data_IF_681635832907
#
_entry.id   IF_681635832907
#
_cell.length_a   1.000
_cell.length_b   1.000
_cell.length_c   1.000
_cell.angle_alpha   90.00
_cell.angle_beta   90.00
_cell.angle_gamma   90.00
#
_symmetry.space_group_name_H-M   'P 1'
#
loop_
_entity.id
_entity.type
_entity.pdbx_description
1 polymer ?
#
# COMPACT_ATOMS: atom_id res chain seq x y z
N UNK A 1 -17.97 -13.92 -2.60
CA UNK A 1 -17.12 -13.86 -3.98
C UNK A 1 -15.59 -13.86 -3.41
N UNK A 2 -15.19 -14.85 -3.60
CA UNK A 2 -13.79 -14.78 -2.75
C UNK A 2 -13.18 -14.12 -3.37
N UNK A 3 -12.52 -12.76 -2.80
CA UNK A 3 -11.69 -11.76 -3.12
C UNK A 3 -10.62 -12.65 -2.62
N UNK A 4 -10.04 -12.40 -4.07
CA UNK A 4 -8.42 -12.67 -4.56
C UNK A 4 -7.30 -11.10 -3.66
N UNK A 5 -7.24 -11.70 -2.85
CA UNK A 5 -6.59 -11.30 -1.66
C UNK A 5 -4.79 -10.86 -1.98
N UNK A 6 -4.74 -10.33 -3.14
CA UNK A 6 -3.21 -10.19 -3.61
C UNK A 6 -2.31 -9.90 -2.28
N UNK A 7 -1.45 -11.27 -2.37
CA UNK A 7 -0.25 -11.04 -1.32
C UNK A 7 0.81 -10.20 -1.36
N UNK A 8 1.49 -9.32 -0.10
CA UNK A 8 2.41 -8.59 -0.14
C UNK A 8 3.83 -9.26 -1.01
N UNK A 9 4.00 -10.41 -0.76
CA UNK A 9 4.92 -11.16 -1.25
C UNK A 9 5.10 -11.71 -2.70
N UNK A 10 3.80 -11.93 -3.29
CA UNK A 10 3.46 -11.68 -4.96
C UNK A 10 3.84 -10.07 -5.97
N UNK A 11 3.34 -9.58 -5.16
CA UNK A 11 3.73 -8.63 -5.90
C UNK A 11 5.24 -7.62 -5.32
N UNK A 12 5.60 -8.00 -4.25
CA UNK A 12 7.41 -7.73 -4.51
C UNK A 12 7.94 -8.60 -5.56
N UNK A 13 7.68 -9.53 -5.55
CA UNK A 13 8.05 -10.53 -6.61
C UNK A 13 7.74 -10.28 -8.14
N UNK A 14 6.23 -9.90 -8.11
CA UNK A 14 6.08 -9.15 -9.88
C UNK A 14 7.52 -8.02 -10.08
N UNK A 15 7.22 -7.34 -9.13
CA UNK A 15 8.19 -5.98 -9.11
C UNK A 15 9.46 -5.83 -8.76
N UNK A 16 9.74 -6.56 -8.11
CA UNK A 16 11.15 -6.52 -7.72
C UNK A 16 11.80 -7.90 -7.95
N UNK A 17 13.27 -8.09 -8.61
CA UNK A 17 13.88 -9.03 -8.62
C UNK A 17 15.05 -9.29 -7.25
N UNK A 18 14.87 -10.26 -6.19
CA UNK A 18 15.51 -10.00 -5.54
C UNK A 18 16.97 -11.56 -5.57
N UNK A 19 18.29 -10.46 -5.65
CA UNK A 19 19.29 -11.37 -6.03
C UNK A 19 20.14 -11.48 -4.98
N UNK A 20 21.17 -12.09 -4.42
CA UNK A 20 22.34 -12.24 -3.34
C UNK A 20 22.90 -10.77 -3.54
N UNK A 21 23.42 -9.88 -4.63
CA UNK A 21 24.03 -8.74 -4.97
C UNK A 21 23.12 -7.86 -4.00
N UNK A 22 21.67 -8.01 -4.37
CA UNK A 22 20.89 -6.96 -4.51
C UNK A 22 19.55 -7.56 -3.46
N UNK A 23 19.53 -7.92 -2.42
CA UNK A 23 18.69 -8.00 -1.33
C UNK A 23 17.59 -7.46 -1.65
N UNK A 24 16.11 -7.42 -1.04
CA UNK A 24 15.04 -6.64 -0.88
C UNK A 24 15.09 -6.25 0.59
N UNK A 25 15.17 -5.01 0.85
CA UNK A 25 14.78 -4.83 2.39
C UNK A 25 13.75 -3.52 2.60
N UNK A 26 12.89 -4.44 3.51
CA UNK A 26 10.86 -4.42 4.14
C UNK A 26 11.49 -3.00 4.97
N UNK A 27 10.92 -2.00 5.11
CA UNK A 27 10.72 -1.07 6.21
C UNK A 27 8.95 -0.66 6.22
N UNK A 28 8.73 -0.20 7.37
CA UNK A 28 7.18 -0.07 8.03
C UNK A 28 7.05 1.57 8.25
N UNK A 29 7.14 2.46 6.95
CA UNK A 29 7.17 3.93 7.58
C UNK A 29 5.89 3.80 8.34
N UNK A 30 5.59 4.74 9.12
CA UNK A 30 4.12 5.45 9.63
C UNK A 30 3.88 7.12 8.93
N UNK A 31 2.66 6.57 7.91
CA UNK A 31 2.04 7.30 6.95
C UNK A 31 1.25 7.84 8.14
N UNK A 32 1.18 8.93 8.47
CA UNK A 32 0.19 9.61 8.96
C UNK A 32 -0.47 11.00 8.40
N UNK A 33 -1.63 10.76 8.03
CA UNK A 33 -2.67 11.68 7.32
C UNK A 33 -3.01 12.34 8.76
N UNK A 34 -3.21 13.68 9.61
CA UNK A 34 -3.93 14.30 10.02
C UNK A 34 -5.26 14.00 10.00
N UNK A 35 -6.04 13.28 9.25
CA UNK A 35 -7.43 12.94 9.51
C UNK A 35 -7.46 11.48 8.83
N UNK A 36 -6.89 10.79 8.97
CA UNK A 36 -7.38 9.64 8.53
C UNK A 36 -6.63 8.48 9.64
N UNK A 37 -7.63 7.27 9.48
CA UNK A 37 -6.73 6.00 9.57
C UNK A 37 -5.44 5.83 9.19
N UNK A 38 -4.60 5.47 10.61
CA UNK A 38 -3.01 5.01 9.83
C UNK A 38 -3.05 3.99 9.03
N UNK A 39 -2.54 4.60 7.71
CA UNK A 39 -1.81 3.69 6.32
C UNK A 39 -1.15 2.63 6.58
N UNK A 40 -1.58 1.07 6.97
CA UNK A 40 -0.59 0.34 6.92
C UNK A 40 0.30 0.25 5.72
N UNK A 41 1.56 0.76 5.71
CA UNK A 41 2.10 0.57 4.63
C UNK A 41 3.22 -0.59 4.84
N UNK A 42 4.13 -0.38 3.56
CA UNK A 42 5.24 -1.48 3.42
C UNK A 42 6.42 -0.75 2.33
N UNK A 43 7.13 0.16 2.84
CA UNK A 43 8.53 0.45 1.42
C UNK A 43 9.51 -1.49 1.15
N UNK A 44 9.40 -1.29 0.05
CA UNK A 44 10.16 -2.02 -0.32
C UNK A 44 11.60 -1.94 -1.54
N UNK A 45 12.70 -2.22 -0.57
CA UNK A 45 14.19 -1.38 -1.43
C UNK A 45 14.84 -2.28 -2.15
N UNK A 46 15.13 -1.66 -3.06
CA UNK A 46 16.32 -2.83 -3.77
C UNK A 46 17.34 -1.76 -4.33
N UNK A 47 18.93 -2.13 -3.79
CA UNK A 47 20.02 -1.67 -4.71
C UNK A 47 20.21 -2.14 -6.27
N UNK A 48 19.90 -1.32 -6.86
CA UNK A 48 20.56 -1.58 -9.09
C UNK A 48 21.58 -0.70 -9.20
N UNK A 49 22.14 -1.04 -10.28
CA UNK A 49 23.71 -0.77 -10.72
C UNK A 49 23.47 0.50 -11.29
N UNK A 50 21.95 1.38 -11.69
CA UNK A 50 21.25 2.25 -11.23
C UNK A 50 21.04 3.13 -10.48
N UNK A 51 21.06 2.24 -9.40
CA UNK A 51 20.81 3.43 -8.32
C UNK A 51 20.03 2.47 -7.07
N UNK A 52 19.18 3.23 -6.43
CA UNK A 52 18.10 2.49 -5.49
C UNK A 52 16.82 2.45 -5.89
N UNK A 53 15.93 1.53 -6.24
CA UNK A 53 15.01 1.42 -6.72
C UNK A 53 13.98 1.11 -4.84
N UNK A 54 12.86 2.15 -4.68
CA UNK A 54 11.97 1.90 -3.98
C UNK A 54 10.39 1.83 -4.05
N UNK A 55 9.71 0.96 -3.74
CA UNK A 55 7.92 0.37 -4.23
C UNK A 55 7.60 0.72 -2.60
N UNK A 56 6.28 1.81 -2.81
CA UNK A 56 5.43 1.27 -1.38
C UNK A 56 4.42 0.56 -1.87
N UNK A 57 3.69 -0.02 -0.78
CA UNK A 57 3.00 -0.90 -0.92
C UNK A 57 2.12 0.12 0.47
N UNK A 58 0.38 -0.40 -0.05
CA UNK A 58 -0.39 0.02 0.72
C UNK A 58 -1.41 -1.54 1.06
N UNK A 59 -1.37 -1.22 2.19
CA UNK A 59 -2.64 -2.70 3.01
C UNK A 59 -4.25 -1.76 2.33
N UNK A 60 -4.95 -2.01 1.91
CA UNK A 60 -6.30 -2.08 1.70
C UNK A 60 -7.44 -2.38 3.01
N UNK A 61 -8.73 -2.00 3.04
CA UNK A 61 -9.48 -2.57 4.21
C UNK A 61 -10.20 -4.01 3.77
N UNK A 62 -9.75 -4.30 2.73
CA UNK A 62 -10.24 -5.45 1.78
C UNK A 62 -8.88 -7.00 1.94
N UNK A 63 -8.14 -6.40 2.86
CA UNK A 63 -6.56 -7.45 3.05
C UNK A 63 -6.19 -7.33 1.58
N UNK A 64 -6.20 -6.64 0.74
CA UNK A 64 -5.12 -6.71 -0.45
C UNK A 64 -4.23 -5.76 -0.56
N UNK A 65 -3.14 -5.64 -0.92
CA UNK A 65 -1.81 -4.95 -1.03
C UNK A 65 -1.63 -4.31 -2.33
N UNK A 66 -1.74 -2.56 -2.38
CA UNK A 66 -1.79 -2.12 -4.00
C UNK A 66 -0.60 -1.36 -3.93
N UNK A 67 0.18 -0.81 -5.20
CA UNK A 67 0.93 0.40 -4.99
C UNK A 67 0.26 1.93 -5.04
N UNK A 68 -0.89 1.95 -4.99
CA UNK A 68 -1.71 3.23 -4.61
C UNK A 68 -2.12 3.11 -3.33
N UNK A 69 -2.56 4.46 -2.29
CA UNK A 69 -2.82 4.05 -1.44
C UNK A 69 -4.24 4.23 -1.54
N UNK A 70 -5.09 3.60 -0.38
CA UNK A 70 -6.36 3.33 -0.35
C UNK A 70 -6.87 4.53 -0.54
N UNK A 71 -8.33 4.47 -1.22
CA UNK A 71 -8.99 5.72 -0.93
C UNK A 71 -9.39 5.96 0.38
N UNK A 72 -9.15 7.68 0.69
CA UNK A 72 -9.39 8.34 2.02
C UNK A 72 -10.89 8.43 1.23
N UNK A 73 -11.67 7.81 2.82
CA UNK A 73 -12.92 8.55 2.62
C UNK A 73 -12.84 9.91 2.67
N UNK A 74 -13.78 10.20 1.44
CA UNK A 74 -13.65 11.60 0.93
C UNK A 74 -14.41 12.18 2.06
N UNK A 75 -14.99 13.68 2.07
CA UNK A 75 -15.73 14.15 2.57
C UNK A 75 -17.13 13.83 1.52
N UNK A 76 -18.11 13.29 2.07
CA UNK A 76 -19.40 12.87 1.67
C UNK A 76 -20.53 13.93 1.64
N UNK A 77 -21.39 14.55 0.90
CA UNK A 77 -22.06 15.48 1.11
C UNK A 77 -23.45 14.77 1.80
N UNK A 78 -23.94 14.16 3.01
CA UNK A 78 -24.77 13.63 3.85
C UNK A 78 -26.04 14.15 2.89
N UNK A 79 -27.06 13.31 2.53
CA UNK A 79 -28.54 13.70 2.61
C UNK A 79 -29.14 13.43 3.79
N UNK A 80 -29.69 14.94 4.46
CA UNK A 80 -30.18 14.47 5.42
C UNK A 80 -31.80 14.35 4.42
N UNK A 81 -32.28 13.65 5.55
CA UNK A 81 -33.58 13.20 5.48
C UNK A 81 -34.34 14.09 5.29
N UNK A 82 -35.38 14.16 4.81
CA UNK A 82 -36.54 14.96 4.61
C UNK A 82 -37.33 14.93 6.16
N UNK A 83 -37.37 16.09 6.65
CA UNK A 83 -38.01 15.79 7.86
C UNK A 83 -39.55 16.30 7.37
N UNK A 84 -40.19 16.11 7.49
CA UNK A 84 -41.89 16.28 7.47
C UNK A 84 -42.49 16.29 9.04
#
# INVERSE_FOLDING_TARGET
>A
MSGHTTPLRGLIDKWMVSTPASPIRLTRPRLNFEKATPLRCVRAETLRETGVLAIVFFRHGDGSWNVFPPMLERPTMKALPAAW
#
